data_IF_334783566837
#
_entry.id   IF_334783566837
#
_cell.length_a   1.000
_cell.length_b   1.000
_cell.length_c   1.000
_cell.angle_alpha   90.00
_cell.angle_beta   90.00
_cell.angle_gamma   90.00
#
_symmetry.space_group_name_H-M   'P 1'
#
loop_
_entity.id
_entity.type
_entity.pdbx_description
1 polymer ?
#
# COMPACT_ATOMS: atom_id res chain seq x y z
N UNK A 1 24.01 -6.06 2.91
CA UNK A 1 24.72 -6.17 1.47
C UNK A 1 25.05 -4.90 1.18
N UNK A 2 24.16 -4.07 0.41
CA UNK A 2 24.26 -2.66 -0.32
C UNK A 2 25.26 -2.06 0.62
N UNK A 3 25.48 -1.71 2.00
CA UNK A 3 26.54 -1.05 2.62
C UNK A 3 27.72 -1.59 2.57
N UNK A 4 27.65 -3.05 2.77
CA UNK A 4 29.08 -3.68 2.59
C UNK A 4 29.82 -3.40 1.19
N UNK A 5 28.98 -3.06 0.44
CA UNK A 5 29.94 -2.72 -1.71
C UNK A 5 29.64 -1.54 -1.47
N UNK A 6 29.61 -0.66 -0.88
CA UNK A 6 29.55 1.02 -0.07
C UNK A 6 28.86 1.32 -0.89
N UNK A 7 27.49 1.02 -1.28
CA UNK A 7 26.57 1.76 -2.29
C UNK A 7 25.65 2.64 -1.10
N UNK A 8 25.23 3.23 -1.39
CA UNK A 8 24.55 4.20 -0.28
C UNK A 8 23.23 4.26 -0.92
N UNK A 9 22.48 4.24 0.34
CA UNK A 9 20.58 3.89 0.56
C UNK A 9 20.35 4.69 0.56
N UNK A 10 19.70 5.79 -0.45
CA UNK A 10 19.13 7.07 0.07
C UNK A 10 17.61 7.40 0.39
N UNK A 11 17.21 6.07 0.18
CA UNK A 11 15.14 5.75 0.90
C UNK A 11 15.37 3.92 0.72
N UNK A 12 14.13 3.71 2.03
CA UNK A 12 13.79 2.59 1.71
C UNK A 12 12.48 2.33 2.07
N UNK A 13 11.63 1.26 0.42
CA UNK A 13 10.13 1.61 0.54
C UNK A 13 10.17 0.11 0.67
N UNK A 14 8.99 0.42 1.78
CA UNK A 14 8.64 -1.47 1.75
C UNK A 14 7.13 -1.68 1.53
N UNK A 15 6.87 -2.49 0.06
CA UNK A 15 5.88 -3.36 -0.14
C UNK A 15 5.66 -4.39 1.02
N UNK A 16 4.41 -4.79 1.33
CA UNK A 16 3.96 -6.21 2.04
C UNK A 16 2.79 -6.96 2.01
N UNK A 17 2.40 -8.34 2.00
CA UNK A 17 1.66 -9.21 1.67
C UNK A 17 0.88 -8.55 3.42
N UNK A 18 -0.04 -7.79 3.36
CA UNK A 18 -0.96 -7.78 4.70
C UNK A 18 -1.75 -8.88 5.16
N UNK A 19 -2.54 -9.65 4.04
CA UNK A 19 -3.00 -11.13 4.26
C UNK A 19 -2.00 -11.95 4.37
N UNK A 20 -0.51 -12.42 4.17
CA UNK A 20 -0.15 -13.53 4.16
C UNK A 20 0.64 -13.27 5.24
N UNK A 21 1.20 -12.02 5.62
CA UNK A 21 1.64 -11.54 7.13
C UNK A 21 0.77 -11.63 8.58
N UNK A 22 -0.59 -11.37 8.37
CA UNK A 22 -1.52 -11.88 9.24
C UNK A 22 -2.04 -13.66 9.36
N UNK A 23 -1.84 -14.41 8.32
CA UNK A 23 -1.84 -15.50 8.05
C UNK A 23 -0.80 -16.45 9.08
N UNK A 24 -0.07 -15.62 8.61
CA UNK A 24 1.54 -16.27 9.89
C UNK A 24 1.38 -16.23 11.10
N UNK A 25 0.52 -15.30 11.51
CA UNK A 25 0.67 -14.40 12.67
C UNK A 25 1.67 -13.55 13.33
N UNK A 26 1.86 -12.93 12.14
CA UNK A 26 3.26 -11.88 12.23
C UNK A 26 3.00 -11.22 12.57
N UNK A 27 3.73 -10.16 13.59
CA UNK A 27 3.11 -8.75 14.30
C UNK A 27 3.93 -7.75 12.95
N UNK A 28 3.24 -7.70 12.51
CA UNK A 28 3.58 -6.48 11.16
C UNK A 28 3.70 -5.10 12.19
N UNK A 29 3.24 -4.93 12.34
CA UNK A 29 3.39 -3.43 13.56
C UNK A 29 4.59 -3.26 14.16
N UNK A 30 5.54 -4.48 15.25
CA UNK A 30 6.78 -4.66 15.48
C UNK A 30 7.68 -4.65 14.62
N UNK A 31 7.26 -5.50 13.60
CA UNK A 31 8.46 -5.45 12.50
C UNK A 31 8.34 -3.73 11.56
N UNK A 32 7.48 -3.35 11.18
CA UNK A 32 7.28 -1.59 10.96
C UNK A 32 7.91 -0.80 11.54
N UNK A 33 8.27 -0.88 13.12
CA UNK A 33 8.76 -0.23 13.70
C UNK A 33 10.77 -0.42 14.17
N UNK A 34 10.54 -1.48 14.31
CA UNK A 34 11.95 -2.17 14.18
C UNK A 34 13.00 -1.56 12.63
N UNK A 35 12.18 -2.11 11.50
CA UNK A 35 12.43 -1.32 10.30
C UNK A 35 12.78 0.44 10.05
N UNK A 36 11.84 0.61 10.51
CA UNK A 36 11.66 2.34 10.85
C UNK A 36 12.96 3.04 11.73
N UNK A 37 13.40 2.23 12.90
CA UNK A 37 14.48 2.25 13.57
C UNK A 37 15.56 2.06 12.76
N UNK A 38 15.49 0.73 12.41
CA UNK A 38 17.06 0.57 11.79
C UNK A 38 17.26 1.63 10.78
N UNK A 39 16.27 2.17 9.96
CA UNK A 39 16.48 3.19 8.61
C UNK A 39 17.10 4.50 9.09
N UNK A 40 16.26 4.99 10.21
CA UNK A 40 16.94 6.25 11.36
C UNK A 40 17.95 6.41 11.57
N UNK A 41 18.56 5.13 12.49
CA UNK A 41 19.95 4.61 13.48
C UNK A 41 21.48 4.75 11.68
N UNK A 42 20.56 4.80 10.58
CA UNK A 42 21.58 4.99 9.61
C UNK A 42 21.13 5.92 8.21
N UNK A 43 20.83 6.40 8.56
CA UNK A 43 20.69 8.41 7.82
C UNK A 43 19.60 7.35 6.34
N UNK A 44 18.77 6.43 6.50
CA UNK A 44 18.47 6.46 5.46
C UNK A 44 16.44 7.00 6.14
N UNK A 45 15.53 7.47 4.51
CA UNK A 45 14.94 8.07 4.53
C UNK A 45 13.95 6.20 4.59
N UNK A 46 12.84 6.22 5.30
CA UNK A 46 11.83 5.28 5.29
C UNK A 46 10.44 5.81 4.94
N UNK A 47 10.01 5.05 3.72
CA UNK A 47 8.29 4.95 3.33
C UNK A 47 7.80 3.60 3.23
N UNK A 48 6.18 3.69 3.13
CA UNK A 48 5.50 2.20 3.11
C UNK A 48 4.65 3.06 1.67
N UNK A 49 4.95 1.73 1.31
CA UNK A 49 3.53 1.79 -0.38
C UNK A 49 2.24 1.58 0.81
N UNK A 50 1.92 2.22 0.19
CA UNK A 50 0.53 2.23 0.42
C UNK A 50 -0.36 1.79 -1.11
N UNK A 51 -1.04 0.29 -0.98
CA UNK A 51 -1.35 -0.67 -2.05
C UNK A 51 -2.87 -1.05 -1.49
N UNK A 52 -3.97 -0.40 -2.09
CA UNK A 52 -4.91 -1.31 -2.03
C UNK A 52 -5.22 -2.86 -2.83
N UNK A 53 -5.42 -3.72 -1.60
CA UNK A 53 -5.57 -5.17 -2.02
C UNK A 53 -6.17 -5.41 -2.97
N UNK A 54 -6.36 -5.62 -4.23
CA UNK A 54 -6.90 -5.93 -5.68
C UNK A 54 -8.18 -4.98 -5.65
N UNK A 55 -7.75 -3.53 -5.98
CA UNK A 55 -8.89 -2.61 -6.22
C UNK A 55 -9.58 -3.15 -7.77
N UNK A 56 -10.44 -3.54 -8.01
CA UNK A 56 -11.29 -4.00 -8.85
C UNK A 56 -11.97 -2.41 -9.28
N UNK A 57 -12.31 -1.32 -8.33
CA UNK A 57 -12.76 0.17 -8.44
C UNK A 57 -11.67 0.95 -7.74
N UNK A 58 -12.27 2.44 -7.47
CA UNK A 58 -11.72 3.24 -6.94
C UNK A 58 -12.07 3.25 -5.58
N UNK A 59 -13.40 2.72 -5.46
CA UNK A 59 -13.79 2.44 -4.35
C UNK A 59 -12.87 1.22 -3.38
N UNK A 60 -12.88 0.09 -4.01
CA UNK A 60 -12.26 -1.34 -3.66
C UNK A 60 -10.66 -1.17 -3.43
N UNK A 61 -10.06 0.08 -3.78
CA UNK A 61 -8.60 0.23 -3.52
C UNK A 61 -8.45 1.20 -2.78
N UNK A 62 -9.34 2.38 -2.44
CA UNK A 62 -9.67 3.27 -1.29
C UNK A 62 -10.09 2.09 -0.21
N UNK A 63 -11.07 1.48 -0.17
CA UNK A 63 -11.51 1.12 1.28
C UNK A 63 -11.78 -0.41 1.44
N UNK A 64 -11.13 -1.24 0.07
CA UNK A 64 -10.97 -2.17 0.33
C UNK A 64 -12.37 -3.73 0.28
N UNK A 65 -12.07 -4.82 -0.02
CA UNK A 65 -13.60 -5.33 0.53
C UNK A 65 -13.69 -6.45 1.33
N UNK A 66 -14.86 -6.71 2.32
CA UNK A 66 -14.64 -6.76 3.43
C UNK A 66 -15.61 -8.36 3.64
N UNK A 67 -15.55 -9.02 2.02
CA UNK A 67 -16.18 -10.18 1.65
C UNK A 67 -14.90 -10.80 0.47
N UNK A 68 -14.82 -12.37 0.83
CA UNK A 68 -14.16 -12.97 -0.73
C UNK A 68 -14.54 -12.16 -1.60
N UNK A 69 -14.00 -11.85 -2.46
CA UNK A 69 -14.76 -11.53 -3.81
C UNK A 69 -13.85 -12.82 -4.98
N UNK A 70 -14.91 -12.62 -6.10
CA UNK A 70 -14.40 -13.48 -7.36
C UNK A 70 -14.05 -12.32 -8.33
N UNK A 71 -12.17 -12.75 -9.08
CA UNK A 71 -12.81 -12.11 -9.87
C UNK A 71 -12.89 -12.57 -11.30
N UNK A 72 -12.31 -11.56 -12.48
CA UNK A 72 -13.59 -12.02 -13.77
C UNK A 72 -12.59 -13.23 -13.91
N UNK A 73 -11.90 -14.43 -13.57
CA UNK A 73 -11.14 -15.57 -13.48
C UNK A 73 -11.88 -16.56 -12.99
N UNK A 74 -12.78 -16.17 -11.57
CA UNK A 74 -13.26 -17.24 -11.36
C UNK A 74 -12.61 -17.61 -10.48
N UNK A 75 -11.41 -17.17 -9.80
CA UNK A 75 -10.65 -17.17 -8.43
C UNK A 75 -10.92 -16.20 -7.36
N UNK A 76 -11.57 -17.16 -6.17
CA UNK A 76 -11.68 -16.77 -4.87
C UNK A 76 -10.69 -15.55 -4.64
N UNK A 77 -10.73 -14.64 -4.13
CA UNK A 77 -9.80 -13.66 -3.79
C UNK A 77 -10.17 -13.85 -2.18
N UNK A 78 -9.43 -13.42 -0.79
CA UNK A 78 -9.86 -13.34 0.03
C UNK A 78 -10.11 -11.61 0.92
N UNK A 79 -10.52 -11.48 1.45
CA UNK A 79 -11.27 -9.67 1.99
C UNK A 79 -9.75 -9.14 2.45
N UNK A 80 -9.96 -8.25 1.15
CA UNK A 80 -8.71 -7.37 0.89
C UNK A 80 -8.51 -6.07 1.72
N UNK A 81 -7.63 -5.36 2.55
CA UNK A 81 -7.61 -4.34 2.89
C UNK A 81 -7.72 -2.84 1.88
N UNK A 82 -7.99 -1.96 1.83
CA UNK A 82 -7.82 -0.75 1.05
C UNK A 82 -6.91 0.31 1.92
N UNK A 83 -6.31 1.04 0.83
CA UNK A 83 -5.52 1.95 0.87
C UNK A 83 -6.01 3.04 2.40
N UNK A 84 -7.34 3.09 2.83
CA UNK A 84 -7.61 3.98 3.87
C UNK A 84 -7.16 3.18 4.90
N UNK A 85 -7.83 2.11 5.34
CA UNK A 85 -7.68 1.23 6.47
C UNK A 85 -6.37 0.60 6.52
N UNK A 86 -5.40 0.68 5.58
CA UNK A 86 -4.38 0.45 5.75
C UNK A 86 -3.47 1.92 6.15
N UNK A 87 -3.53 2.34 6.15
CA UNK A 87 -2.73 3.73 5.98
C UNK A 87 -2.96 4.26 7.29
N UNK A 88 -4.19 4.16 7.98
CA UNK A 88 -4.47 4.18 9.45
C UNK A 88 -3.73 3.08 10.46
N UNK A 89 -3.59 1.78 10.20
CA UNK A 89 -2.61 0.77 10.67
C UNK A 89 -1.72 1.37 10.80
N UNK A 90 -0.67 1.54 9.64
CA UNK A 90 0.73 1.91 9.43
C UNK A 90 0.93 2.96 10.00
N UNK A 91 -0.08 4.65 9.95
CA UNK A 91 0.36 5.43 11.12
C UNK A 91 -0.24 4.85 12.49
N UNK A 92 -0.65 4.22 12.80
CA UNK A 92 -0.49 3.69 14.06
C UNK A 92 0.55 3.34 14.85
N UNK A 93 1.08 2.24 13.80
CA UNK A 93 2.60 1.33 14.04
C UNK A 93 3.69 2.37 14.09
N UNK A 94 3.71 3.08 12.74
CA UNK A 94 5.62 3.96 12.71
C UNK A 94 4.62 5.63 13.12
N UNK A 95 4.00 6.12 13.23
CA UNK A 95 3.73 7.27 13.19
C UNK A 95 3.39 7.96 12.27
N UNK A 96 4.70 8.59 11.18
CA UNK A 96 4.50 9.27 10.28
C UNK A 96 6.11 9.08 9.48
N UNK A 97 5.43 8.20 8.65
CA UNK A 97 6.73 7.94 7.53
C UNK A 97 7.32 8.89 6.80
N UNK A 98 8.61 8.89 6.27
CA UNK A 98 9.52 10.01 5.19
C UNK A 98 8.60 10.23 3.81
N UNK A 99 8.07 9.38 3.39
CA UNK A 99 7.23 9.33 2.44
C UNK A 99 5.77 8.42 2.15
N UNK A 100 5.79 9.02 1.56
CA UNK A 100 4.33 7.77 0.98
C UNK A 100 4.27 7.64 -0.66
N UNK A 101 4.42 6.13 -0.64
CA UNK A 101 4.17 5.72 -1.76
C UNK A 101 2.87 5.00 -2.06
N UNK A 102 2.33 5.45 -3.55
CA UNK A 102 1.00 4.91 -3.70
C UNK A 102 0.93 4.20 -4.99
N UNK A 103 1.11 3.34 -4.61
CA UNK A 103 1.08 2.14 -6.28
C UNK A 103 -0.03 1.69 -5.91
N UNK A 104 -0.29 1.00 -7.61
CA UNK A 104 -1.50 0.16 -8.52
C UNK A 104 -0.29 -0.77 -8.97
N UNK A 105 -0.56 -1.78 -8.70
CA UNK A 105 0.08 -2.89 -9.60
C UNK A 105 -1.09 -4.03 -9.84
N UNK A 106 -0.86 -5.01 -11.10
CA UNK A 106 -1.04 -5.74 -11.92
C UNK A 106 -0.29 -6.57 -12.04
N UNK A 107 -0.58 -7.95 -11.61
CA UNK A 107 0.15 -9.10 -12.10
C UNK A 107 0.25 -9.22 -13.61
N UNK A 108 1.49 -9.59 -14.55
CA UNK A 108 1.68 -9.65 -15.52
C UNK A 108 2.39 -10.70 -16.31
N UNK A 109 2.32 -11.64 -16.96
CA UNK A 109 0.88 -11.64 -17.48
C UNK A 109 -0.54 -11.73 -16.47
N UNK A 110 -1.59 -10.74 -16.86
CA UNK A 110 -3.12 -11.20 -15.91
C UNK A 110 -3.21 -12.32 -16.07
N UNK A 111 -3.80 -13.08 -15.22
CA UNK A 111 -4.04 -14.41 -14.70
C UNK A 111 -5.23 -14.39 -15.90
N UNK A 112 -6.47 -13.76 -16.01
CA UNK A 112 -7.47 -13.60 -17.32
C UNK A 112 -7.46 -12.37 -18.14
N UNK A 113 -8.45 -12.70 -18.78
CA UNK A 113 -8.34 -11.06 -19.56
C UNK A 113 -9.25 -9.96 -18.43
N UNK A 114 -8.66 -9.32 -17.90
CA UNK A 114 -8.93 -7.69 -17.02
C UNK A 114 -8.98 -6.64 -18.20
N UNK A 115 -10.13 -6.10 -18.15
CA UNK A 115 -9.78 -4.65 -18.77
C UNK A 115 -8.74 -4.19 -18.35
N UNK A 116 -7.73 -3.96 -19.26
CA UNK A 116 -6.55 -2.96 -18.86
C UNK A 116 -6.73 -1.74 -19.18
N UNK A 117 -7.74 -1.13 -18.95
CA UNK A 117 -8.11 0.00 -18.19
C UNK A 117 -7.98 -0.31 -16.80
N UNK A 118 -7.07 -0.43 -16.06
CA UNK A 118 -6.38 -1.14 -15.19
C UNK A 118 -6.76 0.30 -14.20
N UNK A 119 -7.55 0.61 -13.25
CA UNK A 119 -7.87 1.71 -12.07
C UNK A 119 -6.35 2.90 -12.23
N UNK A 120 -6.48 4.26 -12.02
CA UNK A 120 -8.03 4.58 -12.11
C UNK A 120 -9.06 4.58 -12.79
N UNK A 121 -10.45 4.94 -12.87
CA UNK A 121 -11.37 5.14 -13.29
C UNK A 121 -11.17 6.73 -13.71
N UNK A 122 -11.39 7.84 -14.87
CA UNK A 122 -11.52 8.83 -14.81
C UNK A 122 -12.25 9.77 -14.18
N UNK A 123 -12.14 9.53 -13.27
CA UNK A 123 -13.06 10.23 -11.87
C UNK A 123 -12.57 11.80 -11.83
N UNK A 124 -13.19 12.77 -11.91
CA UNK A 124 -12.72 14.25 -11.49
C UNK A 124 -12.13 14.58 -9.98
N UNK A 125 -11.17 14.87 -9.78
CA UNK A 125 -10.19 15.24 -8.69
C UNK A 125 -11.07 15.70 -7.69
N UNK A 126 -12.22 15.74 -7.57
CA UNK A 126 -13.18 16.46 -6.13
C UNK A 126 -13.86 14.97 -5.73
N UNK A 127 -13.72 14.01 -6.80
CA UNK A 127 -13.98 12.61 -6.18
C UNK A 127 -13.25 12.27 -5.23
N UNK A 128 -13.62 11.92 -3.87
CA UNK A 128 -12.97 11.22 -3.02
C UNK A 128 -12.05 9.88 -2.84
N UNK A 129 -12.85 9.44 -3.85
CA UNK A 129 -12.38 7.67 -4.35
C UNK A 129 -11.13 7.98 -5.46
N UNK A 130 -11.28 9.16 -6.86
CA UNK A 130 -10.25 9.42 -7.36
C UNK A 130 -9.16 9.58 -6.68
N UNK A 131 -8.26 8.65 -7.57
CA UNK A 131 -6.68 8.96 -7.27
C UNK A 131 -5.98 9.91 -6.73
N UNK A 132 -6.24 11.11 -7.31
CA UNK A 132 -5.91 12.37 -6.85
C UNK A 132 -6.90 12.55 -5.75
N UNK A 133 -8.03 12.38 -4.99
CA UNK A 133 -8.80 12.97 -4.03
C UNK A 133 -8.33 11.96 -3.15
N UNK A 134 -8.20 10.70 -3.22
CA UNK A 134 -7.27 9.66 -2.04
C UNK A 134 -5.98 10.24 -1.79
N UNK A 135 -4.94 10.74 -2.69
CA UNK A 135 -3.62 10.98 -2.83
C UNK A 135 -3.60 12.80 -1.69
N UNK A 136 -4.95 12.89 -1.68
CA UNK A 136 -4.88 14.26 -1.04
C UNK A 136 -5.53 14.25 0.29
N UNK A 137 -6.50 12.97 0.59
CA UNK A 137 -6.66 12.48 1.65
C UNK A 137 -5.60 12.50 2.45
N UNK A 138 -4.79 11.50 2.11
CA UNK A 138 -3.58 10.75 2.78
C UNK A 138 -2.58 11.42 3.25
N UNK A 139 -2.25 12.64 2.48
CA UNK A 139 -1.14 13.35 2.39
C UNK A 139 -1.97 14.68 3.68
N UNK A 140 -3.16 14.66 3.66
CA UNK A 140 -3.73 15.62 4.70
C UNK A 140 -3.47 14.82 5.76
N UNK A 141 -4.15 13.89 5.81
CA UNK A 141 -3.81 12.35 7.07
C UNK A 141 -2.55 12.10 7.38
N UNK A 142 -1.49 12.22 6.94
CA UNK A 142 -0.57 11.91 7.41
C UNK A 142 0.11 13.26 7.88
N UNK A 143 -0.10 14.32 7.71
CA UNK A 143 0.47 15.94 7.84
C UNK A 143 1.96 15.81 6.83
N UNK A 144 1.72 15.62 5.61
CA UNK A 144 2.97 15.21 4.98
C UNK A 144 3.22 17.44 4.41
N UNK A 145 4.54 17.92 4.62
CA UNK A 145 4.37 19.35 4.17
C UNK A 145 4.24 19.18 2.63
#
# INVERSE_FOLDING_TARGET
LLKSKGVPVPFFSLDFDHFYAWQLGLDVNAELRDLQQFCRDNEISFGINIIGDEGSSNETYAYGVDQPTIDGCGKQHTPAIGAIPLAVELKSAVGMPDRLIFESWVAFPPACPVDLRLYPENLPEWNPVSHTGLIRCLVEYFRIP
#
